data_IF_267625333777
#
_entry.id   IF_267625333777
#
_cell.length_a   1.000
_cell.length_b   1.000
_cell.length_c   1.000
_cell.angle_alpha   90.00
_cell.angle_beta   90.00
_cell.angle_gamma   90.00
#
_symmetry.space_group_name_H-M   'P 1'
#
loop_
_entity.id
_entity.type
_entity.pdbx_description
1 polymer ?
#
# COMPACT_ATOMS: atom_id res chain seq x y z
N UNK A 1 11.99 35.52 10.45
CA UNK A 1 11.93 34.41 11.79
C UNK A 1 12.90 33.25 11.37
N UNK A 2 13.20 33.39 12.54
CA UNK A 2 14.05 32.42 12.90
C UNK A 2 13.60 30.97 12.80
N UNK A 3 13.90 29.59 12.31
CA UNK A 3 13.32 28.13 12.62
C UNK A 3 13.00 28.09 13.65
N UNK A 4 14.14 28.09 14.89
CA UNK A 4 14.04 28.13 16.21
C UNK A 4 13.16 28.77 17.07
N UNK A 5 12.74 30.23 16.87
CA UNK A 5 11.76 30.85 16.97
C UNK A 5 10.30 29.97 17.05
N UNK A 6 10.21 29.51 15.71
CA UNK A 6 8.89 29.23 15.35
C UNK A 6 8.67 27.86 16.36
N UNK A 7 9.99 27.49 16.44
CA UNK A 7 9.65 25.96 17.39
C UNK A 7 9.39 26.48 18.55
N UNK A 8 9.46 27.19 19.12
CA UNK A 8 9.63 27.86 20.63
C UNK A 8 8.52 28.27 21.05
N UNK A 9 7.88 28.66 19.81
CA UNK A 9 6.49 29.00 19.59
C UNK A 9 5.26 28.21 19.88
N UNK A 10 5.56 27.32 19.16
CA UNK A 10 4.79 26.18 18.89
C UNK A 10 4.98 25.20 20.23
N UNK A 11 6.27 25.30 20.66
CA UNK A 11 6.84 24.23 21.86
C UNK A 11 5.79 25.13 23.47
N UNK A 12 5.79 26.18 23.62
CA UNK A 12 4.92 27.36 24.88
C UNK A 12 3.44 27.48 24.31
N UNK A 13 3.18 27.21 22.90
CA UNK A 13 1.78 27.56 22.72
C UNK A 13 0.74 27.17 23.50
N UNK A 14 1.06 25.80 24.25
CA UNK A 14 0.28 24.93 24.70
C UNK A 14 -0.26 25.20 26.12
N UNK A 15 0.95 26.49 26.58
CA UNK A 15 0.64 26.86 28.36
C UNK A 15 -0.07 28.58 28.42
N UNK A 16 -0.27 28.13 29.27
CA UNK A 16 -0.33 30.24 29.59
C UNK A 16 0.73 30.87 29.97
N UNK A 17 0.62 32.10 29.09
CA UNK A 17 1.54 32.71 29.52
C UNK A 17 2.12 33.07 31.24
N UNK A 18 2.97 32.79 31.98
CA UNK A 18 3.61 33.51 32.82
C UNK A 18 4.66 33.97 32.77
N UNK A 19 5.01 34.61 34.02
CA UNK A 19 6.41 35.43 33.76
C UNK A 19 7.72 34.14 33.83
N UNK A 20 7.37 33.58 34.29
CA UNK A 20 8.21 32.16 34.81
C UNK A 20 8.79 31.47 32.69
N UNK A 21 7.33 31.30 32.40
CA UNK A 21 7.27 30.76 31.30
C UNK A 21 7.96 31.52 30.38
N UNK A 22 7.69 32.95 30.33
CA UNK A 22 8.79 33.85 29.63
C UNK A 22 9.95 33.71 29.55
N UNK A 23 10.50 33.51 31.24
CA UNK A 23 11.89 33.69 31.17
C UNK A 23 12.53 32.28 30.40
N UNK A 24 11.95 30.92 30.98
CA UNK A 24 12.42 29.40 30.53
C UNK A 24 12.19 29.72 29.30
N UNK A 25 11.15 30.18 28.49
CA UNK A 25 11.46 30.06 26.88
C UNK A 25 12.72 31.04 26.46
N UNK A 26 12.80 32.46 26.69
CA UNK A 26 14.42 32.66 27.15
C UNK A 26 15.71 32.37 27.06
N UNK A 27 16.03 31.21 28.28
CA UNK A 27 16.49 30.70 28.18
C UNK A 27 16.80 29.51 27.30
N UNK A 28 15.79 28.93 27.10
CA UNK A 28 15.80 27.94 26.32
C UNK A 28 16.23 28.60 24.79
N UNK A 29 15.44 29.29 24.27
CA UNK A 29 15.81 29.99 22.85
C UNK A 29 17.71 30.29 23.05
N UNK A 30 18.31 30.74 24.01
CA UNK A 30 19.96 31.19 24.62
C UNK A 30 20.46 29.05 24.26
N UNK A 31 19.66 28.87 24.74
CA UNK A 31 20.58 27.30 24.70
C UNK A 31 20.28 26.52 23.51
N UNK A 32 19.34 26.67 22.73
CA UNK A 32 19.10 26.65 21.34
C UNK A 32 19.66 27.53 20.34
N UNK A 33 20.26 28.53 20.74
CA UNK A 33 20.80 29.23 19.69
C UNK A 33 22.76 28.97 20.34
N UNK A 34 23.51 28.46 21.04
CA UNK A 34 24.08 28.20 21.13
C UNK A 34 24.72 26.88 21.46
N UNK A 35 23.77 25.97 21.16
CA UNK A 35 23.60 24.55 20.52
C UNK A 35 23.71 25.00 18.47
N UNK A 36 23.09 25.64 17.91
CA UNK A 36 23.08 25.77 17.03
C UNK A 36 24.71 26.29 16.16
N UNK A 37 24.58 27.47 17.18
CA UNK A 37 26.23 28.15 16.31
C UNK A 37 27.36 26.60 16.89
N UNK A 38 27.47 26.23 17.80
CA UNK A 38 28.40 24.65 17.53
C UNK A 38 28.06 23.91 16.40
N UNK A 39 27.38 23.92 16.23
CA UNK A 39 26.97 22.78 15.20
C UNK A 39 27.41 23.16 13.76
N UNK A 40 26.97 24.74 13.34
CA UNK A 40 27.61 25.35 12.11
C UNK A 40 29.20 25.57 12.56
N UNK A 41 30.16 25.73 13.32
CA UNK A 41 31.47 25.51 13.79
C UNK A 41 32.00 24.25 13.43
N UNK A 42 31.59 22.99 13.91
CA UNK A 42 31.28 21.64 13.44
C UNK A 42 31.30 21.01 12.10
N UNK A 43 30.71 22.56 11.44
CA UNK A 43 31.25 22.54 9.58
C UNK A 43 29.50 21.30 9.07
N UNK A 44 28.13 21.99 10.00
CA UNK A 44 27.28 21.33 9.73
C UNK A 44 26.40 22.36 8.40
N UNK A 45 25.18 22.17 7.79
CA UNK A 45 24.54 22.75 7.14
C UNK A 45 23.97 23.48 7.76
N UNK A 46 23.48 25.10 7.74
CA UNK A 46 22.74 25.47 8.33
C UNK A 46 20.82 24.94 8.60
N UNK A 47 20.64 23.89 7.20
CA UNK A 47 19.51 22.99 7.52
C UNK A 47 19.73 22.32 8.19
N UNK A 48 21.11 21.37 8.80
CA UNK A 48 21.13 20.09 9.07
C UNK A 48 21.34 20.57 10.40
N UNK A 49 21.85 21.77 11.00
CA UNK A 49 22.31 22.10 12.27
C UNK A 49 20.55 22.60 12.87
N UNK A 50 19.44 23.21 12.23
CA UNK A 50 18.14 23.31 13.14
C UNK A 50 17.83 21.81 13.03
N UNK A 51 17.73 20.95 12.11
CA UNK A 51 17.07 19.96 12.46
C UNK A 51 18.03 18.85 13.69
N UNK A 52 19.12 19.10 13.44
CA UNK A 52 20.00 18.36 14.92
C UNK A 52 19.57 18.99 16.17
N UNK A 53 19.18 20.60 16.65
CA UNK A 53 18.94 21.16 17.67
C UNK A 53 17.79 20.71 18.02
N UNK A 54 16.51 20.97 16.98
CA UNK A 54 15.24 20.19 17.79
C UNK A 54 15.28 19.11 18.01
N UNK A 55 16.09 18.12 17.46
CA UNK A 55 15.85 16.43 17.65
C UNK A 55 16.60 16.28 19.00
N UNK A 56 17.89 17.08 19.70
CA UNK A 56 18.53 16.85 20.98
C UNK A 56 17.84 17.98 21.96
N UNK A 57 17.00 18.72 21.92
CA UNK A 57 16.26 19.38 22.86
C UNK A 57 14.86 18.90 23.12
N UNK A 58 14.42 18.17 21.88
CA UNK A 58 12.98 17.34 22.82
C UNK A 58 11.86 18.34 22.67
N UNK A 59 11.02 17.25 24.13
CA UNK A 59 10.26 18.09 24.18
C UNK A 59 10.16 18.75 25.36
N UNK A 60 9.36 19.46 25.91
CA UNK A 60 9.15 20.80 26.73
C UNK A 60 9.04 19.81 28.47
N UNK A 61 8.50 18.57 28.37
CA UNK A 61 8.33 18.21 29.42
C UNK A 61 9.91 17.20 30.19
N UNK A 62 10.83 17.20 28.94
CA UNK A 62 12.21 16.58 29.30
C UNK A 62 12.87 17.64 29.50
N UNK A 63 12.32 19.12 29.89
CA UNK A 63 13.55 20.01 29.85
C UNK A 63 12.50 20.52 31.06
N UNK A 64 11.44 20.84 31.43
CA UNK A 64 10.90 21.26 32.33
C UNK A 64 11.54 20.99 33.85
N UNK A 65 12.03 19.84 34.13
CA UNK A 65 12.93 19.86 35.38
C UNK A 65 14.23 20.54 35.43
N UNK A 66 15.04 20.89 34.29
CA UNK A 66 16.02 21.49 34.20
C UNK A 66 15.74 22.72 34.35
N UNK A 67 14.82 23.65 33.88
CA UNK A 67 14.16 24.88 33.35
C UNK A 67 13.28 25.59 34.73
N UNK A 68 13.04 23.99 35.91
CA UNK A 68 12.40 24.34 37.23
C UNK A 68 11.02 25.34 36.62
N UNK A 69 10.61 24.56 35.31
CA UNK A 69 8.98 24.68 35.17
C UNK A 69 8.22 23.41 35.20
N UNK A 70 8.70 22.42 35.97
CA UNK A 70 7.88 20.87 35.66
C UNK A 70 6.69 21.37 37.27
N UNK A 71 6.68 22.68 37.93
CA UNK A 71 5.21 22.61 38.61
C UNK A 71 4.41 23.94 38.21
N UNK A 72 4.75 24.78 36.96
CA UNK A 72 3.92 25.20 35.93
C UNK A 72 3.19 24.61 35.03
N UNK A 73 3.65 23.39 34.78
CA UNK A 73 3.04 22.77 33.56
C UNK A 73 2.29 21.41 34.34
N UNK A 74 2.35 21.00 35.14
CA UNK A 74 1.91 20.37 35.75
C UNK A 74 0.35 21.00 36.41
N UNK A 75 0.44 21.83 36.85
CA UNK A 75 -0.76 22.60 37.09
C UNK A 75 -2.17 23.15 36.00
N UNK A 76 -1.60 23.18 34.95
CA UNK A 76 -2.18 22.75 33.87
C UNK A 76 -3.23 21.73 33.49
N UNK A 77 -4.56 21.46 33.48
CA UNK A 77 -4.68 20.16 33.17
C UNK A 77 -4.72 20.16 31.90
N UNK A 78 -4.32 18.81 30.89
CA UNK A 78 -3.76 18.92 29.16
C UNK A 78 -5.05 19.20 28.80
N UNK A 79 -4.31 20.52 28.15
CA UNK A 79 -5.58 21.52 26.96
C UNK A 79 -5.45 20.46 26.06
N UNK A 80 -6.77 20.19 25.80
CA UNK A 80 -7.34 18.99 24.65
C UNK A 80 -6.47 19.77 23.29
N UNK A 81 -5.72 18.62 22.65
CA UNK A 81 -5.27 19.21 21.83
C UNK A 81 -5.49 19.51 20.37
N UNK A 82 -4.80 20.87 20.29
CA UNK A 82 -5.15 21.71 19.30
C UNK A 82 -4.71 21.47 17.76
N UNK A 83 -4.78 21.55 17.19
CA UNK A 83 -5.60 20.65 15.27
C UNK A 83 -4.13 21.32 14.87
N UNK A 84 -3.39 21.74 14.88
CA UNK A 84 -2.36 23.10 14.23
C UNK A 84 -0.40 22.78 14.33
N UNK A 85 0.06 21.69 15.13
CA UNK A 85 1.21 21.63 15.26
C UNK A 85 1.70 20.59 14.01
N UNK A 86 2.78 19.95 13.38
CA UNK A 86 2.88 18.68 12.62
C UNK A 86 2.71 17.76 13.91
N UNK A 87 1.18 16.92 12.89
CA UNK A 87 0.82 15.99 13.63
C UNK A 87 2.40 14.85 13.83
N UNK A 88 2.69 14.74 14.72
CA UNK A 88 3.43 13.18 15.61
C UNK A 88 2.26 12.25 15.32
N UNK A 89 1.98 11.62 13.85
CA UNK A 89 1.04 10.56 13.67
C UNK A 89 0.90 9.79 14.63
N UNK A 90 -0.52 9.30 15.46
CA UNK A 90 -0.88 8.73 16.36
C UNK A 90 -0.88 7.17 16.27
N UNK A 91 0.69 6.93 16.70
CA UNK A 91 0.82 5.22 16.45
C UNK A 91 0.21 4.32 16.10
N UNK A 92 0.46 3.34 14.50
CA UNK A 92 -0.60 2.58 14.47
C UNK A 92 -0.60 1.22 15.73
N UNK A 93 -1.98 1.28 15.76
CA UNK A 93 -2.56 0.53 17.22
C UNK A 93 -2.73 -1.23 16.18
N UNK A 94 -2.78 -1.82 17.26
CA UNK A 94 -2.95 -3.46 16.87
C UNK A 94 -4.12 -3.60 15.92
N UNK A 95 -5.16 -2.95 16.76
CA UNK A 95 -6.79 -3.05 16.45
C UNK A 95 -6.60 -2.33 14.64
N UNK A 96 -5.96 -1.30 14.68
CA UNK A 96 -5.80 -0.60 13.22
C UNK A 96 -5.28 -1.67 12.20
N UNK A 97 -4.12 -2.15 12.70
CA UNK A 97 -3.64 -3.36 11.81
C UNK A 97 -4.59 -4.22 11.27
N UNK A 98 -5.42 -5.24 12.60
CA UNK A 98 -6.57 -6.19 12.31
C UNK A 98 -7.51 -5.74 11.56
N UNK A 99 -8.08 -4.21 12.08
CA UNK A 99 -8.95 -3.76 10.94
C UNK A 99 -8.75 -3.54 9.39
N UNK A 100 -7.77 -3.57 9.12
CA UNK A 100 -7.07 -3.49 7.83
C UNK A 100 -6.87 -4.40 6.81
N UNK A 101 -6.04 -5.61 8.20
CA UNK A 101 -6.20 -7.15 7.39
C UNK A 101 -7.44 -7.78 7.07
N UNK A 102 -9.06 -7.23 7.86
CA UNK A 102 -10.00 -7.83 7.74
C UNK A 102 -10.78 -7.32 6.65
N UNK A 103 -10.42 -5.69 6.35
CA UNK A 103 -10.81 -5.22 4.91
C UNK A 103 -10.02 -5.39 4.16
N UNK A 104 -9.24 -5.86 3.73
CA UNK A 104 -8.12 -6.67 3.13
C UNK A 104 -8.36 -7.98 2.10
N UNK A 105 -8.66 -8.90 3.37
CA UNK A 105 -9.42 -10.38 3.31
C UNK A 105 -10.75 -10.30 2.87
N UNK A 106 -11.71 -8.94 3.18
CA UNK A 106 -12.87 -9.00 2.58
C UNK A 106 -12.79 -8.83 1.03
N UNK A 107 -12.01 -7.77 0.50
CA UNK A 107 -11.70 -7.54 -0.51
C UNK A 107 -10.92 -8.14 -1.40
N UNK A 108 -9.99 -8.80 -1.10
CA UNK A 108 -9.17 -9.76 -1.77
C UNK A 108 -9.67 -10.73 -2.95
N UNK A 109 -11.05 -10.99 -2.73
CA UNK A 109 -11.36 -11.89 -4.20
C UNK A 109 -11.88 -11.02 -4.98
N UNK A 110 -12.35 -9.61 -4.47
CA UNK A 110 -12.77 -8.73 -5.91
C UNK A 110 -11.79 -8.37 -6.43
N UNK A 111 -10.58 -8.41 -6.21
CA UNK A 111 -8.66 -8.03 -6.53
C UNK A 111 -8.88 -9.16 -7.44
N UNK A 112 -9.05 -10.72 -7.21
CA UNK A 112 -8.68 -11.88 -8.12
C UNK A 112 -9.92 -12.27 -8.81
N UNK A 113 -11.09 -11.32 -8.79
CA UNK A 113 -11.97 -11.48 -10.13
C UNK A 113 -11.94 -10.50 -11.11
N UNK A 114 -11.36 -9.30 -10.63
CA UNK A 114 -10.91 -8.23 -11.66
C UNK A 114 -9.62 -9.00 -12.56
N UNK A 115 -8.73 -9.48 -12.00
CA UNK A 115 -7.64 -10.14 -12.84
C UNK A 115 -8.25 -11.46 -13.49
N UNK A 116 -9.16 -12.47 -13.21
CA UNK A 116 -9.68 -12.87 -14.34
C UNK A 116 -10.40 -12.26 -15.60
N UNK A 117 -11.31 -10.83 -15.15
CA UNK A 117 -11.89 -10.41 -16.06
C UNK A 117 -10.54 -10.14 -17.72
N UNK A 118 -9.83 -9.30 -16.70
CA UNK A 118 -8.54 -8.87 -17.91
C UNK A 118 -8.34 -10.18 -18.34
N UNK A 119 -7.66 -11.15 -17.73
CA UNK A 119 -7.04 -12.11 -18.56
C UNK A 119 -7.86 -12.94 -19.55
N UNK A 120 -9.25 -12.81 -19.34
CA UNK A 120 -10.03 -13.45 -20.42
C UNK A 120 -11.47 -12.49 -21.40
N UNK A 121 -10.73 -11.59 -20.76
CA UNK A 121 -11.47 -10.28 -21.97
C UNK A 121 -11.04 -10.44 -23.26
N UNK A 122 -10.03 -10.88 -24.09
CA UNK A 122 -9.72 -10.76 -25.14
C UNK A 122 -10.30 -12.54 -25.78
N UNK A 123 -10.62 -13.47 -24.89
CA UNK A 123 -11.17 -14.54 -25.23
C UNK A 123 -11.99 -14.89 -26.15
N UNK A 124 -13.27 -14.45 -25.95
CA UNK A 124 -14.53 -14.25 -26.61
C UNK A 124 -14.20 -13.70 -28.17
N UNK A 125 -13.57 -12.39 -28.28
CA UNK A 125 -12.93 -11.91 -29.41
C UNK A 125 -11.82 -12.65 -30.04
N UNK A 126 -11.35 -13.67 -29.52
CA UNK A 126 -10.43 -14.37 -30.54
C UNK A 126 -11.42 -15.50 -30.69
N UNK A 127 -12.05 -16.09 -29.82
CA UNK A 127 -12.84 -17.27 -30.36
C UNK A 127 -13.78 -17.22 -31.63
N UNK A 128 -14.28 -16.15 -31.48
CA UNK A 128 -15.60 -15.29 -32.46
C UNK A 128 -14.78 -15.12 -33.78
N UNK A 129 -13.41 -14.14 -33.83
CA UNK A 129 -12.73 -14.23 -35.02
C UNK A 129 -12.05 -15.23 -35.51
N UNK A 130 -11.88 -16.25 -34.90
CA UNK A 130 -11.17 -17.61 -35.51
C UNK A 130 -12.56 -18.33 -36.02
N UNK A 131 -13.47 -19.20 -35.44
CA UNK A 131 -14.47 -19.70 -35.56
C UNK A 131 -15.16 -19.08 -37.15
N UNK A 132 -15.27 -17.48 -37.39
CA UNK A 132 -15.46 -16.74 -38.36
C UNK A 132 -15.08 -16.52 -39.79
N UNK A 133 -13.54 -16.63 -39.31
CA UNK A 133 -12.33 -16.52 -40.64
C UNK A 133 -12.26 -18.46 -40.84
N UNK A 134 -12.68 -19.15 -40.15
CA UNK A 134 -13.00 -20.78 -40.89
C UNK A 134 -14.33 -21.07 -41.46
N UNK A 135 -15.01 -20.23 -41.30
CA UNK A 135 -16.43 -20.70 -42.06
C UNK A 135 -17.21 -21.36 -40.94
N UNK A 136 -16.81 -21.63 -39.58
CA UNK A 136 -17.22 -22.68 -38.70
C UNK A 136 -18.72 -22.45 -38.58
N UNK A 137 -19.07 -20.95 -37.85
CA UNK A 137 -20.16 -20.11 -37.55
C UNK A 137 -20.57 -19.44 -38.71
N UNK A 138 -22.16 -19.33 -38.90
CA UNK A 138 -22.80 -18.63 -39.75
C UNK A 138 -22.82 -16.86 -39.54
N UNK A 139 -21.62 -16.66 -38.85
CA UNK A 139 -21.48 -15.08 -38.52
C UNK A 139 -20.31 -14.59 -39.13
N UNK A 140 -20.48 -13.66 -39.79
CA UNK A 140 -19.30 -12.83 -40.95
C UNK A 140 -18.18 -12.42 -39.58
N UNK A 141 -16.87 -12.33 -40.67
CA UNK A 141 -16.05 -11.56 -39.41
C UNK A 141 -15.94 -10.51 -38.76
N UNK A 142 -16.21 -9.58 -39.52
CA UNK A 142 -16.93 -8.10 -39.47
C UNK A 142 -17.91 -7.85 -38.04
N UNK A 143 -18.63 -8.88 -38.00
CA UNK A 143 -19.69 -8.72 -36.69
C UNK A 143 -19.03 -9.49 -35.35
N UNK A 144 -18.77 -10.17 -35.99
CA UNK A 144 -17.57 -11.13 -34.93
C UNK A 144 -16.39 -10.93 -33.96
N UNK A 145 -15.94 -10.01 -34.95
CA UNK A 145 -15.30 -8.57 -34.07
C UNK A 145 -15.23 -7.92 -33.22
N UNK A 146 -16.66 -7.36 -33.98
CA UNK A 146 -17.77 -6.05 -33.00
C UNK A 146 -18.25 -6.81 -32.06
N UNK A 147 -18.64 -7.60 -31.78
CA UNK A 147 -19.56 -8.20 -30.80
C UNK A 147 -18.17 -8.71 -29.77
N UNK A 148 -17.25 -9.50 -30.12
CA UNK A 148 -15.76 -9.46 -29.50
C UNK A 148 -15.59 -8.73 -28.92
N UNK A 149 -15.27 -7.52 -29.37
CA UNK A 149 -14.88 -6.25 -29.06
C UNK A 149 -15.83 -5.23 -27.74
N UNK A 150 -17.10 -5.45 -28.14
CA UNK A 150 -18.09 -4.94 -27.04
C UNK A 150 -18.04 -5.87 -25.79
N UNK A 151 -17.63 -7.23 -25.95
CA UNK A 151 -17.66 -8.60 -24.86
C UNK A 151 -16.18 -7.64 -24.04
N UNK A 152 -14.86 -7.65 -25.04
CA UNK A 152 -13.57 -7.22 -24.31
C UNK A 152 -13.80 -6.15 -23.10
N UNK A 153 -14.33 -4.67 -23.98
CA UNK A 153 -14.71 -3.51 -23.69
C UNK A 153 -15.44 -3.76 -22.13
N UNK A 154 -16.27 -4.41 -22.38
CA UNK A 154 -17.63 -4.29 -21.05
C UNK A 154 -16.93 -5.31 -19.94
N UNK A 155 -15.78 -6.42 -20.02
CA UNK A 155 -15.35 -7.17 -19.41
C UNK A 155 -13.72 -5.87 -18.85
N UNK A 156 -13.07 -5.58 -19.33
CA UNK A 156 -12.57 -4.37 -18.52
C UNK A 156 -13.26 -3.19 -17.94
N UNK A 157 -13.96 -2.95 -18.36
CA UNK A 157 -15.02 -1.62 -17.48
C UNK A 157 -15.43 -2.51 -16.19
N UNK A 158 -16.22 -3.65 -16.23
CA UNK A 158 -16.00 -4.25 -14.91
C UNK A 158 -15.51 -4.72 -14.37
N UNK A 159 -14.03 -5.01 -14.65
CA UNK A 159 -12.86 -5.36 -13.99
C UNK A 159 -12.57 -4.12 -13.04
N UNK A 160 -12.37 -2.94 -13.93
CA UNK A 160 -11.55 -1.25 -13.51
C UNK A 160 -13.14 -1.32 -12.52
N UNK A 161 -14.35 -1.02 -12.40
CA UNK A 161 -14.83 -1.36 -11.75
C UNK A 161 -14.94 -1.73 -10.34
N UNK A 162 -14.81 -3.10 -10.51
CA UNK A 162 -14.29 -4.07 -8.90
C UNK A 162 -13.28 -3.03 -8.32
N UNK A 163 -12.24 -2.44 -9.29
CA UNK A 163 -10.82 -2.62 -8.41
C UNK A 163 -11.25 -1.01 -8.00
N UNK A 164 -11.93 -0.25 -8.76
CA UNK A 164 -11.95 1.25 -8.12
C UNK A 164 -12.64 1.28 -6.94
N UNK A 165 -14.15 0.60 -6.86
CA UNK A 165 -14.71 0.22 -5.68
C UNK A 165 -13.94 -0.97 -4.22
N UNK A 166 -12.65 -1.31 -4.64
CA UNK A 166 -11.66 -2.04 -3.76
C UNK A 166 -11.11 -0.96 -3.43
N UNK A 167 -10.47 0.04 -4.43
CA UNK A 167 -9.83 1.12 -3.82
C UNK A 167 -10.22 1.77 -3.07
N UNK A 168 -11.64 2.45 -3.01
CA UNK A 168 -12.27 3.06 -1.83
C UNK A 168 -12.60 2.39 -0.78
N UNK A 169 -13.10 1.64 -0.35
CA UNK A 169 -13.02 0.30 0.63
C UNK A 169 -11.48 0.37 1.42
N UNK A 170 -10.57 0.74 0.72
CA UNK A 170 -9.29 0.57 1.44
C UNK A 170 -8.75 2.18 1.70
N UNK A 171 -9.41 2.95 0.99
CA UNK A 171 -9.18 4.47 1.36
C UNK A 171 -8.86 4.81 2.64
N UNK A 172 -9.54 4.42 3.80
CA UNK A 172 -9.28 4.86 5.28
C UNK A 172 -8.24 4.26 5.82
N UNK A 173 -7.57 2.99 4.97
CA UNK A 173 -6.51 3.02 5.72
C UNK A 173 -5.10 3.13 4.47
N UNK A 174 -5.21 4.58 4.32
CA UNK A 174 -4.13 5.05 2.93
C UNK A 174 -2.91 5.45 4.07
N UNK A 175 -2.97 5.77 5.36
CA UNK A 175 -1.68 5.75 6.15
C UNK A 175 -0.95 4.60 6.60
N UNK A 176 -1.62 3.86 6.69
CA UNK A 176 -0.84 2.80 6.96
C UNK A 176 0.02 1.88 5.33
N UNK A 177 -0.75 2.11 4.81
CA UNK A 177 -0.27 1.61 2.99
C UNK A 177 1.09 2.77 2.76
N UNK A 178 1.08 4.13 2.97
CA UNK A 178 2.26 5.34 2.77
C UNK A 178 3.23 4.75 3.46
N UNK A 179 3.09 4.58 4.55
CA UNK A 179 3.99 4.27 5.62
C UNK A 179 4.41 5.04 6.75
N UNK A 180 3.54 6.20 6.81
CA UNK A 180 3.81 7.51 7.76
C UNK A 180 3.35 7.43 9.06
N UNK A 181 2.90 6.68 9.68
CA UNK A 181 2.99 6.52 10.80
C UNK A 181 3.68 5.35 11.67
N UNK A 182 3.90 6.24 13.00
CA UNK A 182 5.17 5.40 13.83
C UNK A 182 4.28 4.03 14.09
N UNK A 183 5.15 3.44 14.36
CA UNK A 183 4.59 1.90 14.57
C UNK A 183 5.13 1.29 16.04
N UNK A 184 4.04 0.71 16.64
CA UNK A 184 4.11 -0.23 18.56
C UNK A 184 4.92 -1.12 17.87
N UNK A 185 6.23 -2.00 18.83
CA UNK A 185 6.47 -2.80 18.60
C UNK A 185 5.59 -4.37 18.67
N UNK A 186 4.53 -4.58 19.22
CA UNK A 186 3.65 -5.29 19.48
C UNK A 186 2.69 -5.55 17.98
N UNK A 187 2.80 -4.44 17.32
CA UNK A 187 2.23 -4.28 15.67
C UNK A 187 3.19 -5.08 14.44
N UNK A 188 4.59 -5.09 14.99
CA UNK A 188 5.92 -5.28 14.34
C UNK A 188 5.49 -6.98 14.78
N UNK A 189 5.64 -7.43 16.11
CA UNK A 189 5.57 -9.05 16.59
C UNK A 189 4.11 -9.47 15.75
N UNK A 190 3.30 -9.13 15.69
CA UNK A 190 2.03 -9.52 15.11
C UNK A 190 2.12 -9.80 13.11
N UNK A 191 2.97 -8.52 12.99
CA UNK A 191 3.15 -8.87 11.06
C UNK A 191 3.96 -9.62 10.80
N UNK A 192 4.99 -9.85 11.68
CA UNK A 192 6.00 -11.50 11.70
C UNK A 192 5.15 -12.76 12.03
N UNK A 193 4.48 -12.77 12.97
CA UNK A 193 3.94 -14.20 12.95
C UNK A 193 2.90 -14.65 12.09
N UNK A 194 2.31 -13.05 11.33
CA UNK A 194 1.28 -13.23 10.21
C UNK A 194 2.17 -13.39 9.21
N UNK A 195 3.28 -13.12 8.54
CA UNK A 195 4.08 -13.41 7.13
C UNK A 195 4.78 -15.02 7.82
N UNK A 196 4.83 -15.48 8.88
CA UNK A 196 5.24 -16.78 8.98
C UNK A 196 4.25 -17.98 8.94
N UNK A 197 2.53 -17.60 9.02
CA UNK A 197 1.36 -18.20 8.74
C UNK A 197 0.99 -18.13 7.40
N UNK A 198 1.37 -16.94 6.42
CA UNK A 198 0.92 -16.81 5.65
C UNK A 198 1.94 -17.69 4.55
N UNK A 199 3.40 -17.29 5.01
CA UNK A 199 4.51 -18.08 3.75
C UNK A 199 4.34 -19.32 2.92
N UNK A 200 3.73 -20.54 4.23
CA UNK A 200 3.60 -21.80 3.18
C UNK A 200 2.20 -21.82 2.40
N UNK A 201 0.95 -21.22 2.69
CA UNK A 201 -0.11 -21.08 1.80
C UNK A 201 0.51 -20.57 0.28
N UNK A 202 1.22 -18.93 0.65
CA UNK A 202 1.52 -18.76 -0.52
C UNK A 202 2.44 -19.17 -1.29
N UNK A 203 3.67 -19.65 -0.78
CA UNK A 203 4.66 -20.90 -1.57
C UNK A 203 3.79 -22.04 -2.31
N UNK A 204 2.71 -22.77 -1.70
CA UNK A 204 1.70 -23.57 -2.55
C UNK A 204 1.14 -23.40 -3.28
N UNK A 205 0.28 -22.15 -3.18
CA UNK A 205 0.03 -21.02 -4.15
C UNK A 205 0.49 -21.02 -5.26
N UNK A 206 1.62 -19.77 -5.28
CA UNK A 206 2.40 -19.47 -6.34
C UNK A 206 2.78 -21.34 -7.14
N UNK A 207 3.51 -22.21 -5.96
CA UNK A 207 3.74 -23.30 -6.98
C UNK A 207 2.41 -23.45 -7.82
N UNK A 208 1.74 -23.95 -7.57
CA UNK A 208 0.31 -24.35 -8.46
C UNK A 208 0.23 -23.70 -9.64
N UNK A 209 0.53 -21.96 -8.94
CA UNK A 209 -0.01 -21.19 -10.03
C UNK A 209 0.49 -21.14 -11.62
N UNK A 210 2.11 -21.14 -11.30
CA UNK A 210 3.60 -21.68 -11.99
C UNK A 210 3.52 -22.34 -12.92
N UNK A 211 2.64 -24.31 -12.23
CA UNK A 211 2.57 -25.16 -13.18
C UNK A 211 1.69 -24.81 -13.90
N UNK A 212 0.49 -24.43 -13.57
CA UNK A 212 -0.46 -24.15 -14.59
C UNK A 212 -0.51 -23.08 -15.73
N UNK A 213 0.74 -22.32 -15.32
CA UNK A 213 0.82 -21.05 -16.07
C UNK A 213 2.09 -22.08 -17.57
N UNK A 214 3.06 -22.65 -17.10
CA UNK A 214 3.68 -23.43 -17.99
C UNK A 214 2.85 -24.71 -18.58
N UNK A 215 1.68 -25.76 -17.48
CA UNK A 215 1.22 -26.28 -18.26
C UNK A 215 0.06 -25.68 -19.58
N UNK A 216 -0.13 -24.16 -19.27
CA UNK A 216 -1.19 -23.72 -20.36
C UNK A 216 -0.88 -23.34 -21.78
N UNK A 217 0.63 -23.41 -22.18
CA UNK A 217 1.07 -23.71 -23.16
C UNK A 217 0.42 -24.60 -24.09
N UNK A 218 0.04 -26.00 -23.44
CA UNK A 218 -0.08 -27.35 -23.99
C UNK A 218 -1.09 -27.30 -24.66
N UNK A 219 -2.09 -26.60 -24.70
CA UNK A 219 -3.13 -26.60 -25.58
C UNK A 219 -2.76 -26.21 -27.00
N UNK A 220 -2.12 -24.85 -26.89
CA UNK A 220 -1.82 -24.19 -27.92
C UNK A 220 -0.83 -25.08 -28.93
N UNK A 221 0.38 -25.64 -28.50
CA UNK A 221 1.11 -26.74 -28.79
C UNK A 221 0.24 -28.08 -29.36
N UNK A 222 -0.37 -28.09 -28.90
CA UNK A 222 -1.09 -29.72 -29.43
C UNK A 222 -2.12 -29.41 -30.23
N UNK A 223 -2.42 -28.28 -30.48
CA UNK A 223 -3.55 -27.89 -31.99
C UNK A 223 -2.12 -27.39 -32.98
N UNK A 224 -1.11 -26.89 -33.05
CA UNK A 224 -0.22 -26.49 -33.51
C UNK A 224 0.66 -27.29 -34.33
N UNK A 225 1.35 -28.34 -33.39
CA UNK A 225 2.26 -29.40 -33.83
C UNK A 225 1.50 -30.69 -34.13
N UNK A 226 0.18 -30.88 -33.80
CA UNK A 226 -0.32 -32.18 -33.39
C UNK A 226 -1.87 -32.38 -34.45
N UNK A 227 -2.15 -31.31 -35.36
CA UNK A 227 -3.34 -30.77 -36.00
C UNK A 227 -3.32 -30.70 -37.05
N UNK A 228 -4.12 -31.35 -38.12
CA UNK A 228 -4.21 -30.75 -39.40
C UNK A 228 -4.13 -29.30 -40.06
N UNK A 229 -3.46 -28.90 -40.83
CA UNK A 229 -3.64 -27.34 -41.23
C UNK A 229 -5.18 -27.28 -40.91
N UNK A 230 -6.30 -27.93 -41.72
CA UNK A 230 -7.46 -27.29 -41.43
C UNK A 230 -7.97 -27.22 -40.74
N UNK A 231 -7.79 -28.51 -39.19
CA UNK A 231 -8.00 -28.30 -37.86
C UNK A 231 -7.49 -27.25 -36.98
N UNK A 232 -6.02 -26.98 -37.64
CA UNK A 232 -5.27 -25.48 -36.70
C UNK A 232 -6.25 -24.69 -37.00
N UNK A 233 -6.36 -23.92 -38.20
CA UNK A 233 -6.92 -22.85 -38.32
C UNK A 233 -8.35 -22.68 -37.93
N UNK A 234 -9.17 -23.73 -37.45
CA UNK A 234 -10.35 -23.71 -36.91
C UNK A 234 -10.46 -23.52 -34.94
N UNK A 235 -9.37 -24.25 -34.63
CA UNK A 235 -9.60 -24.69 -33.02
C UNK A 235 -8.10 -23.77 -32.52
N UNK A 236 -7.20 -23.09 -33.36
CA UNK A 236 -6.48 -22.30 -32.76
C UNK A 236 -7.06 -21.14 -31.50
N UNK A 237 -8.03 -20.61 -32.10
CA UNK A 237 -8.56 -19.38 -30.90
C UNK A 237 -8.99 -20.36 -29.98
N UNK A 238 -9.26 -21.18 -30.00
CA UNK A 238 -10.30 -22.09 -28.81
C UNK A 238 -9.22 -22.63 -27.52
N UNK A 239 -8.00 -22.82 -28.52
CA UNK A 239 -6.49 -23.63 -27.65
C UNK A 239 -5.67 -21.94 -26.99
N UNK A 240 -6.34 -21.09 -27.67
CA UNK A 240 -5.08 -19.58 -27.16
C UNK A 240 -6.29 -19.30 -25.91
N UNK A 241 -8.15 -19.51 -26.10
CA UNK A 241 -9.02 -19.28 -24.97
C UNK A 241 -8.99 -20.19 -24.17
N UNK A 242 -8.91 -21.25 -23.97
CA UNK A 242 -8.07 -22.58 -23.22
C UNK A 242 -7.04 -22.11 -22.18
N UNK A 243 -5.96 -21.53 -22.71
CA UNK A 243 -4.56 -21.17 -22.44
C UNK A 243 -4.90 -19.91 -21.34
N UNK A 244 -5.39 -19.15 -22.04
CA UNK A 244 -5.99 -17.76 -21.00
C UNK A 244 -6.76 -18.18 -20.06
N UNK A 245 -8.03 -19.42 -20.17
CA UNK A 245 -8.36 -19.88 -19.01
C UNK A 245 -7.86 -20.40 -17.74
N UNK A 246 -6.69 -21.08 -18.12
CA UNK A 246 -5.72 -22.28 -17.10
C UNK A 246 -4.80 -20.56 -16.60
N UNK A 247 -4.46 -19.90 -17.63
CA UNK A 247 -3.51 -18.95 -16.89
C UNK A 247 -4.40 -18.01 -15.40
N UNK A 248 -5.79 -17.81 -16.26
CA UNK A 248 -7.03 -17.29 -15.11
C UNK A 248 -6.96 -17.76 -13.78
N UNK A 249 -6.93 -19.22 -13.69
CA UNK A 249 -7.34 -20.44 -12.61
C UNK A 249 -6.12 -19.99 -12.14
N UNK A 250 -4.91 -19.85 -12.23
CA UNK A 250 -3.35 -19.98 -11.67
C UNK A 250 -3.36 -18.36 -11.18
N UNK A 251 -3.73 -17.35 -11.91
CA UNK A 251 -3.76 -16.08 -10.98
C UNK A 251 -4.75 -16.14 -9.69
N UNK A 252 -5.83 -16.33 -10.21
CA UNK A 252 -6.67 -16.44 -9.33
C UNK A 252 -6.65 -17.40 -8.18
N UNK A 253 -6.02 -18.72 -7.77
CA UNK A 253 -5.50 -19.51 -6.82
C UNK A 253 -4.85 -18.39 -5.94
N UNK A 254 -3.48 -17.91 -6.83
CA UNK A 254 -2.51 -16.90 -6.66
C UNK A 254 -2.99 -15.84 -5.31
N UNK A 255 -3.75 -14.98 -6.36
CA UNK A 255 -4.00 -13.42 -5.92
C UNK A 255 -5.11 -13.82 -4.35
N UNK A 256 -6.13 -14.98 -4.19
CA UNK A 256 -7.58 -14.76 -3.12
C UNK A 256 -6.44 -15.73 -1.78
N UNK A 257 -5.05 -16.40 -2.24
CA UNK A 257 -4.45 -16.16 -0.59
C UNK A 257 -3.45 -15.30 -0.38
N UNK A 258 -2.86 -14.06 -1.19
CA UNK A 258 -2.14 -13.09 -1.17
C UNK A 258 -2.66 -11.48 0.43
N UNK A 259 -3.62 -12.16 0.95
CA UNK A 259 -4.32 -10.87 1.62
C UNK A 259 -3.22 -10.72 2.67
N UNK A 260 -2.77 -11.91 3.11
CA UNK A 260 -2.35 -11.71 4.44
C UNK A 260 -0.72 -11.49 4.51
N UNK A 261 0.00 -12.05 3.63
CA UNK A 261 1.38 -11.87 3.11
C UNK A 261 1.55 -10.35 2.50
N UNK A 262 0.65 -9.77 2.23
CA UNK A 262 0.46 -8.80 1.28
C UNK A 262 0.68 -7.12 2.30
N UNK A 263 -0.16 -7.96 3.61
CA UNK A 263 -0.52 -7.13 4.41
C UNK A 263 0.82 -7.26 5.17
N UNK A 264 1.17 -8.21 5.66
CA UNK A 264 2.13 -8.26 6.73
C UNK A 264 3.65 -7.65 5.62
N UNK A 265 3.54 -7.60 4.68
CA UNK A 265 4.70 -6.91 3.82
C UNK A 265 4.52 -5.46 4.15
N UNK A 266 3.65 -5.21 4.04
CA UNK A 266 2.97 -3.62 4.34
C UNK A 266 3.49 -2.84 5.50
N UNK A 267 2.94 -4.16 6.27
CA UNK A 267 3.42 -3.62 8.19
C UNK A 267 5.09 -3.76 7.96
N UNK A 268 5.88 -4.45 7.34
CA UNK A 268 7.18 -4.83 7.70
C UNK A 268 8.16 -4.01 6.96
N UNK A 269 7.50 -3.37 6.01
CA UNK A 269 8.37 -2.48 4.61
C UNK A 269 8.89 -1.25 5.30
N UNK A 270 8.03 -0.50 6.52
CA UNK A 270 8.46 0.64 7.15
C UNK A 270 10.23 0.37 8.08
N UNK A 271 10.38 -1.03 7.61
CA UNK A 271 11.61 -1.07 8.78
C UNK A 271 12.59 -1.16 7.91
N UNK A 272 12.51 -0.67 6.22
CA UNK A 272 13.87 -0.37 5.34
C UNK A 272 14.43 1.06 5.25
N UNK A 273 13.55 2.39 5.79
CA UNK A 273 14.16 3.58 5.86
C UNK A 273 14.48 4.51 6.93
N UNK A 274 14.68 3.59 7.95
CA UNK A 274 15.48 3.91 9.22
C UNK A 274 16.99 2.88 9.01
#
# INVERSE_FOLDING_TARGET
MNVITAYLDTMFAAYPPSPRMTEARSELHAMMEDAYTSHLDAGMSENEAVGRVITEFGNLDELAPQLGISGDIASVPPAAPSPEGPTALAPVTLDEAEAYLAARRETQPALAWAQVLFILSPAVLIVLSTLSAAGAIGLAVNPAVLIGTVVLLACVAGAVTILVRRRQRLAPFARLAEGDAPRSGAVDRWAGALAADAAPRRTTAFQIAVALWIVALVPVLAVSLLASPETSRTWIGIAVAAMLGMFAVGTFVLLRKDADAATAAVLLRSRRAM
#
